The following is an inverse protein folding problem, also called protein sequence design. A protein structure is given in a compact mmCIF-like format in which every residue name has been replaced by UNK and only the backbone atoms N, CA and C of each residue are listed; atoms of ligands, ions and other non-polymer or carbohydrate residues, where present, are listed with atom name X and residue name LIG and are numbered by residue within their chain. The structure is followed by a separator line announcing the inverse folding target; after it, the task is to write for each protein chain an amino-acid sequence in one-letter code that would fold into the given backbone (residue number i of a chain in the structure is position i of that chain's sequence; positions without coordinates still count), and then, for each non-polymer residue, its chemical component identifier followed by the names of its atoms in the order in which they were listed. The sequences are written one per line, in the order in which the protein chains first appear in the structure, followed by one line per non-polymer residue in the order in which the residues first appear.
data_IF_467513249328
#
_entry.id   IF_467513249328
#
_cell.length_a   1.000
_cell.length_b   1.000
_cell.length_c   1.000
_cell.angle_alpha   90.00
_cell.angle_beta   90.00
_cell.angle_gamma   90.00
#
_symmetry.space_group_name_H-M   'P 1'
#
loop_
_entity.id
_entity.type
_entity.pdbx_description
1 polymer ?
#
# COMPACT_ATOMS: atom_id res chain seq x y z
N UNK A 1 16.09 -12.04 6.34
CA UNK A 1 15.28 -11.06 6.95
C UNK A 1 15.12 -9.76 6.46
N UNK A 2 14.21 -9.36 5.42
CA UNK A 2 13.93 -8.01 4.90
C UNK A 2 13.53 -7.09 6.07
N UNK A 3 14.23 -6.06 5.16
CA UNK A 3 14.44 -4.97 6.35
C UNK A 3 13.17 -4.36 7.12
N UNK A 4 11.97 -4.45 6.51
CA UNK A 4 10.97 -4.58 7.54
C UNK A 4 10.74 -4.88 8.80
N UNK A 5 11.09 -6.13 8.59
CA UNK A 5 10.94 -7.42 9.84
C UNK A 5 11.79 -7.19 10.64
N UNK A 6 13.36 -7.19 10.43
CA UNK A 6 14.43 -6.21 11.03
C UNK A 6 14.09 -5.63 12.42
N UNK A 7 13.28 -4.60 11.26
CA UNK A 7 12.65 -3.06 12.57
C UNK A 7 11.81 -3.79 13.38
N UNK A 8 10.92 -4.20 12.87
CA UNK A 8 9.30 -5.00 13.83
C UNK A 8 9.99 -5.75 14.62
N UNK A 9 11.33 -6.35 15.23
CA UNK A 9 12.17 -6.54 16.13
C UNK A 9 13.43 -6.22 17.02
N UNK A 10 13.55 -5.22 16.33
CA UNK A 10 14.73 -4.01 16.93
C UNK A 10 14.46 -3.40 18.18
N UNK A 11 12.91 -3.24 18.71
CA UNK A 11 12.78 -2.40 19.79
C UNK A 11 11.55 -3.23 20.29
N UNK A 12 11.09 -2.57 21.64
CA UNK A 12 9.92 -3.61 22.69
C UNK A 12 8.70 -2.94 21.96
N UNK A 13 8.43 -1.79 21.89
CA UNK A 13 7.53 -1.10 21.27
C UNK A 13 7.00 -1.87 20.00
N UNK A 14 8.02 -2.50 18.84
CA UNK A 14 7.53 -2.38 17.97
C UNK A 14 7.61 -4.65 18.05
N UNK A 15 7.77 -5.01 19.05
CA UNK A 15 7.65 -6.26 19.36
C UNK A 15 6.22 -6.54 19.90
N UNK A 16 5.97 -5.61 20.72
CA UNK A 16 4.69 -5.33 21.49
C UNK A 16 3.49 -5.58 20.36
N UNK A 17 3.92 -4.77 19.17
CA UNK A 17 2.65 -4.41 18.31
C UNK A 17 2.44 -5.69 17.18
N UNK A 18 3.80 -7.12 17.60
CA UNK A 18 3.20 -7.87 16.95
C UNK A 18 2.42 -9.03 17.71
N UNK A 19 2.71 -9.17 19.11
CA UNK A 19 1.93 -9.71 19.85
C UNK A 19 0.50 -9.33 19.90
N UNK A 20 0.50 -7.79 19.82
CA UNK A 20 -1.02 -7.34 19.54
C UNK A 20 -1.81 -7.83 18.32
N UNK A 21 -1.37 -7.63 17.43
CA UNK A 21 -1.78 -7.82 15.97
C UNK A 21 -2.12 -9.69 15.91
N UNK A 22 -1.20 -10.79 16.51
CA UNK A 22 -1.41 -11.83 16.83
C UNK A 22 -3.02 -11.84 17.64
N UNK A 23 -2.86 -11.16 18.53
CA UNK A 23 -4.12 -10.89 19.52
C UNK A 23 -5.48 -10.16 18.90
N UNK A 24 -5.57 -9.23 18.10
CA UNK A 24 -6.03 -8.73 17.82
C UNK A 24 -6.85 -8.76 16.54
N UNK A 25 -6.37 -9.79 15.73
CA UNK A 25 -6.73 -10.52 14.75
C UNK A 25 -6.81 -12.35 14.13
N UNK A 26 -6.20 -12.58 15.30
CA UNK A 26 -6.13 -13.80 15.63
C UNK A 26 -5.27 -14.70 14.36
N UNK A 27 -3.82 -14.37 14.44
CA UNK A 27 -3.03 -14.67 13.36
C UNK A 27 -1.95 -15.50 13.80
N UNK A 28 -1.43 -16.46 13.29
CA UNK A 28 -0.55 -17.13 13.58
C UNK A 28 0.97 -16.33 14.03
N UNK A 29 1.24 -17.50 15.07
CA UNK A 29 2.44 -17.11 16.16
C UNK A 29 4.11 -16.23 14.92
N UNK A 30 3.43 -17.62 13.87
CA UNK A 30 4.71 -17.51 12.86
C UNK A 30 3.96 -16.14 11.58
N UNK A 31 3.34 -15.42 11.66
CA UNK A 31 2.84 -14.95 10.34
C UNK A 31 3.88 -13.81 9.63
N UNK A 32 4.73 -13.51 10.65
CA UNK A 32 6.16 -12.69 10.33
C UNK A 32 6.65 -13.42 9.18
N UNK A 33 7.22 -14.95 9.45
CA UNK A 33 7.81 -15.90 8.78
C UNK A 33 6.67 -15.75 7.05
N UNK A 34 5.48 -16.29 7.38
CA UNK A 34 4.90 -16.23 6.34
C UNK A 34 4.83 -14.98 5.08
N UNK A 35 4.60 -14.23 5.70
CA UNK A 35 4.83 -12.86 4.64
C UNK A 35 5.70 -12.86 4.47
N UNK A 36 7.13 -13.12 4.87
CA UNK A 36 8.75 -12.67 4.00
C UNK A 36 8.52 -13.56 3.36
N UNK A 37 8.02 -15.05 2.97
CA UNK A 37 8.16 -15.90 2.13
C UNK A 37 7.36 -15.27 1.27
N UNK A 38 6.50 -14.67 1.39
CA UNK A 38 5.55 -14.44 0.30
C UNK A 38 5.89 -13.49 -0.26
N UNK A 39 6.33 -12.87 -0.01
CA UNK A 39 7.36 -11.13 -0.28
C UNK A 39 8.93 -11.76 -1.44
N UNK A 40 9.66 -12.59 -0.98
CA UNK A 40 10.36 -13.53 -1.43
C UNK A 40 10.43 -14.19 -2.77
N UNK A 41 8.95 -14.63 -2.71
CA UNK A 41 8.37 -15.28 -3.66
C UNK A 41 7.54 -14.58 -4.83
N UNK A 42 7.22 -13.29 -4.51
CA UNK A 42 6.48 -12.67 -5.19
C UNK A 42 7.13 -12.13 -6.93
N UNK A 43 6.30 -12.85 -8.02
CA UNK A 43 6.83 -12.17 -8.95
C UNK A 43 5.93 -11.05 -9.91
N UNK A 44 7.20 -10.34 -10.48
CA UNK A 44 6.20 -9.32 -11.55
C UNK A 44 4.85 -9.99 -12.17
N UNK A 45 4.82 -11.08 -12.90
CA UNK A 45 3.70 -11.44 -13.65
C UNK A 45 2.42 -11.69 -12.35
N UNK A 46 3.00 -12.13 -10.91
CA UNK A 46 1.88 -12.24 -9.85
C UNK A 46 1.52 -11.08 -9.63
N UNK A 47 2.44 -9.83 -9.53
CA UNK A 47 1.58 -8.43 -9.09
C UNK A 47 0.40 -8.12 -10.23
N UNK A 48 0.96 -8.43 -11.36
CA UNK A 48 0.47 -7.73 -12.43
C UNK A 48 -1.00 -8.39 -12.68
N UNK A 49 -0.81 -10.00 -12.23
CA UNK A 49 -2.22 -10.54 -12.03
C UNK A 49 -3.13 -10.18 -10.82
N UNK A 50 -2.97 -9.82 -9.82
CA UNK A 50 -3.28 -9.17 -8.39
C UNK A 50 -3.78 -7.89 -8.78
N UNK A 51 -2.93 -7.08 -9.70
CA UNK A 51 -3.35 -5.75 -10.11
C UNK A 51 -4.66 -5.88 -11.09
N UNK A 52 -4.29 -6.87 -11.75
CA UNK A 52 -5.76 -7.40 -13.13
C UNK A 52 -7.13 -7.18 -12.20
N UNK A 53 -6.99 -8.49 -10.87
CA UNK A 53 -7.44 -8.95 -9.64
C UNK A 53 -8.83 -7.46 -9.01
N UNK A 54 -7.76 -6.81 -8.50
CA UNK A 54 -8.24 -6.52 -7.13
C UNK A 54 -8.35 -4.50 -7.49
N UNK A 55 -7.84 -3.96 -8.62
CA UNK A 55 -7.25 -2.77 -9.02
C UNK A 55 -8.66 -2.72 -9.91
N UNK A 56 -9.60 -1.91 -9.42
CA UNK A 56 -10.87 -1.63 -10.22
C UNK A 56 -10.45 0.27 -10.55
N UNK A 57 -9.97 1.23 -11.39
CA UNK A 57 -9.89 2.38 -11.69
C UNK A 57 -11.51 3.13 -11.45
N UNK A 58 -11.99 2.21 -11.83
CA UNK A 58 -13.61 3.87 -11.94
C UNK A 58 -14.15 3.55 -10.56
N UNK A 59 -13.61 2.66 -9.35
CA UNK A 59 -14.35 2.55 -8.31
C UNK A 59 -12.73 3.45 -7.23
N UNK A 60 -12.19 3.77 -7.91
CA UNK A 60 -10.50 4.17 -7.20
C UNK A 60 -11.06 5.63 -7.08
N UNK A 61 -10.49 6.81 -5.90
CA UNK A 61 -10.51 8.04 -6.10
C UNK A 61 -8.97 8.05 -6.00
N UNK A 62 -8.76 9.07 -7.26
CA UNK A 62 -7.53 9.77 -7.10
C UNK A 62 -7.06 11.28 -6.92
N UNK A 63 -6.07 11.03 -5.64
CA UNK A 63 -5.97 12.52 -5.13
C UNK A 63 -4.69 12.74 -5.25
N UNK A 64 -4.08 13.71 -5.71
CA UNK A 64 -3.18 14.26 -6.55
C UNK A 64 -2.61 15.13 -5.63
N UNK A 65 -1.56 15.62 -4.51
CA UNK A 65 -0.84 16.63 -3.56
C UNK A 65 -0.11 17.06 -4.79
N UNK A 66 0.04 18.14 -5.12
CA UNK A 66 1.00 19.24 -6.03
C UNK A 66 1.15 20.31 -6.46
N UNK A 67 1.81 20.86 -7.11
CA UNK A 67 1.33 22.20 -8.15
C UNK A 67 0.31 22.45 -8.70
N UNK A 68 -0.98 23.12 -8.60
CA UNK A 68 -1.84 23.17 -9.22
C UNK A 68 -1.49 23.61 -11.02
N UNK A 69 -1.06 24.42 -10.70
CA UNK A 69 -1.19 25.47 -11.81
C UNK A 69 -0.16 24.75 -13.08
N UNK A 70 1.51 24.08 -12.70
CA UNK A 70 1.47 23.06 -14.44
C UNK A 70 1.07 21.59 -14.33
N UNK A 71 0.12 21.42 -13.28
CA UNK A 71 -0.13 19.96 -13.03
C UNK A 71 -1.50 19.53 -13.75
N UNK A 72 -2.50 20.56 -12.81
CA UNK A 72 -4.19 20.59 -12.90
C UNK A 72 -4.69 20.01 -14.29
N UNK A 73 -3.87 20.60 -15.72
CA UNK A 73 -4.41 20.77 -16.96
C UNK A 73 -3.73 19.31 -17.66
N UNK A 74 -2.76 18.84 -17.03
CA UNK A 74 -2.25 17.40 -17.49
C UNK A 74 -2.64 16.41 -16.88
N UNK A 75 -3.61 16.28 -16.07
CA UNK A 75 -4.37 15.57 -14.92
C UNK A 75 -5.57 14.70 -16.16
N UNK A 76 -6.15 15.60 -16.65
CA UNK A 76 -7.14 15.27 -17.29
C UNK A 76 -6.76 14.12 -18.59
N UNK A 77 -5.25 14.36 -19.30
CA UNK A 77 -4.93 13.73 -20.05
C UNK A 77 -4.76 11.95 -19.66
N UNK A 78 -4.92 12.01 -18.22
CA UNK A 78 -4.65 10.77 -17.77
C UNK A 78 -6.37 10.01 -17.62
N UNK A 79 -7.51 10.50 -18.21
CA UNK A 79 -8.31 9.07 -18.78
C UNK A 79 -9.17 9.14 -17.59
N UNK A 80 -9.27 9.64 -16.60
CA UNK A 80 -9.84 9.14 -14.70
C UNK A 80 -11.00 10.74 -14.75
N UNK A 81 -11.45 11.20 -15.65
CA UNK A 81 -12.31 12.38 -15.65
C UNK A 81 -11.34 13.88 -15.22
N UNK A 82 -12.32 14.77 -15.05
CA UNK A 82 -11.88 16.15 -14.97
C UNK A 82 -11.55 16.52 -13.00
N UNK A 83 -10.10 16.77 -12.80
CA UNK A 83 -9.63 16.90 -11.73
C UNK A 83 -10.80 17.92 -11.40
N UNK A 84 -11.21 17.42 -9.65
CA UNK A 84 -11.60 18.85 -8.72
C UNK A 84 -10.62 19.35 -7.77
N UNK A 85 -10.35 20.79 -7.96
CA UNK A 85 -9.55 21.18 -7.27
C UNK A 85 -9.96 21.43 -5.28
N UNK A 86 -9.50 20.89 -4.64
CA UNK A 86 -10.26 20.63 -3.40
C UNK A 86 -9.87 22.13 -2.48
N UNK A 87 -8.72 22.31 -2.28
CA UNK A 87 -8.29 23.60 -1.92
C UNK A 87 -8.08 24.95 -2.81
N UNK A 88 -8.78 25.78 -2.69
CA UNK A 88 -9.03 27.25 -3.47
C UNK A 88 -8.73 28.60 -3.08
N UNK A 89 -7.33 28.23 -1.30
CA UNK A 89 -7.30 29.19 -0.65
C UNK A 89 -6.41 30.51 -1.44
#
# INVERSE_FOLDING_TARGET
MIKSNARAFETAGAKLNILKNISSYNWNYDYVKEREEIVNNLTVERIKELAGKYVDSEKMIWLVVGDAESQLDRLKQLGFGDPVLINTN
#
